data_IF_777444428246
#
_entry.id   IF_777444428246
#
_cell.length_a   1.000
_cell.length_b   1.000
_cell.length_c   1.000
_cell.angle_alpha   90.00
_cell.angle_beta   90.00
_cell.angle_gamma   90.00
#
_symmetry.space_group_name_H-M   'P 1'
#
loop_
_entity.id
_entity.type
_entity.pdbx_description
1 polymer ?
#
# COMPACT_ATOMS: atom_id res chain seq x y z
N UNK A 1 6.45 21.98 5.91
CA UNK A 1 6.86 20.92 6.59
C UNK A 1 8.26 20.82 7.30
N UNK A 2 9.05 21.66 6.72
CA UNK A 2 10.70 22.11 7.45
C UNK A 2 10.77 22.14 8.61
N UNK A 3 9.51 22.62 9.56
CA UNK A 3 8.99 22.88 10.88
C UNK A 3 8.79 21.80 11.56
N UNK A 4 8.63 20.83 10.71
CA UNK A 4 8.25 19.63 11.90
C UNK A 4 9.64 18.22 11.72
N UNK A 5 10.35 18.92 11.01
CA UNK A 5 11.69 18.05 11.32
C UNK A 5 12.81 18.50 12.40
N UNK A 6 12.21 19.61 13.00
CA UNK A 6 13.10 20.50 13.89
C UNK A 6 12.35 20.48 15.45
N UNK A 7 11.18 19.63 15.01
CA UNK A 7 10.27 19.01 16.14
C UNK A 7 9.94 17.73 16.27
N UNK A 8 10.90 17.14 15.65
CA UNK A 8 10.76 15.42 15.66
C UNK A 8 10.90 14.80 17.49
N UNK A 9 11.50 15.55 17.77
CA UNK A 9 12.53 15.73 19.14
C UNK A 9 11.17 15.47 20.31
N UNK A 10 10.37 16.85 19.96
CA UNK A 10 9.51 17.23 20.93
C UNK A 10 8.07 16.51 20.66
N UNK A 11 7.75 15.87 19.37
CA UNK A 11 7.15 15.01 19.07
C UNK A 11 6.99 13.39 19.55
N UNK A 12 8.22 12.88 20.18
CA UNK A 12 8.95 11.73 20.83
C UNK A 12 8.69 12.25 22.32
N UNK A 13 9.19 13.09 22.71
CA UNK A 13 8.59 13.24 23.96
C UNK A 13 7.69 13.55 24.61
N UNK A 14 6.42 13.86 23.61
CA UNK A 14 5.12 14.12 24.30
C UNK A 14 4.62 12.16 24.15
N UNK A 15 5.17 11.63 23.91
CA UNK A 15 4.17 9.97 23.82
C UNK A 15 4.76 9.62 25.62
N UNK A 16 5.84 10.10 26.05
CA UNK A 16 6.48 10.33 27.16
C UNK A 16 5.29 10.61 28.96
N UNK A 17 4.73 11.65 28.00
CA UNK A 17 3.93 11.95 28.92
C UNK A 17 2.36 11.71 28.91
N UNK A 18 1.91 10.48 27.88
CA UNK A 18 0.51 10.08 27.19
C UNK A 18 -0.10 9.45 28.88
N UNK A 19 0.81 9.27 29.24
CA UNK A 19 0.16 8.32 30.97
C UNK A 19 0.25 9.73 32.15
N UNK A 20 0.84 11.03 31.75
CA UNK A 20 0.56 11.71 33.12
C UNK A 20 -0.49 12.46 32.67
N UNK A 21 -0.81 13.18 31.43
CA UNK A 21 -2.12 14.07 31.62
C UNK A 21 -3.08 14.05 31.50
N UNK A 22 -3.80 14.47 32.36
CA UNK A 22 -5.43 14.35 32.47
C UNK A 22 -6.04 14.55 31.07
N UNK A 23 -6.00 13.77 30.50
CA UNK A 23 -7.06 13.72 28.96
C UNK A 23 -7.91 12.40 28.56
N UNK A 24 -8.43 12.69 28.11
CA UNK A 24 -9.41 11.45 27.37
C UNK A 24 -8.67 10.30 26.62
N UNK A 25 -8.74 9.36 27.00
CA UNK A 25 -8.27 8.23 26.48
C UNK A 25 -8.32 7.68 24.79
N UNK A 26 -9.10 8.21 24.25
CA UNK A 26 -9.91 8.38 22.85
C UNK A 26 -9.38 9.38 22.14
N UNK A 27 -8.91 10.66 22.92
CA UNK A 27 -7.91 11.37 22.22
C UNK A 27 -6.58 11.60 22.61
N UNK A 28 -6.09 10.68 22.97
CA UNK A 28 -4.36 10.42 23.27
C UNK A 28 -4.26 9.12 22.06
N UNK A 29 -5.41 7.92 22.03
CA UNK A 29 -4.88 7.22 21.00
C UNK A 29 -4.73 7.83 19.58
N UNK A 30 -6.28 8.76 19.52
CA UNK A 30 -6.24 9.25 18.09
C UNK A 30 -4.47 10.59 17.68
N UNK A 31 -4.15 11.36 18.83
CA UNK A 31 -2.76 11.39 18.70
C UNK A 31 -1.41 10.57 18.52
N UNK A 32 -1.62 9.68 19.38
CA UNK A 32 -0.55 8.36 18.78
C UNK A 32 -0.61 8.04 17.05
N UNK A 33 -1.79 7.89 16.82
CA UNK A 33 -2.42 7.25 15.91
C UNK A 33 -1.81 8.27 14.30
N UNK A 34 -1.94 9.68 14.62
CA UNK A 34 -1.44 10.79 13.62
C UNK A 34 -0.09 10.98 13.85
N UNK A 35 0.70 10.61 15.33
CA UNK A 35 1.75 10.95 14.74
C UNK A 35 2.62 9.59 14.46
N UNK A 36 1.74 8.49 14.68
CA UNK A 36 2.31 6.93 13.50
C UNK A 36 2.38 7.17 12.32
N UNK A 37 1.50 8.08 11.81
CA UNK A 37 1.09 8.17 10.53
C UNK A 37 2.49 8.89 9.78
N UNK A 38 2.38 10.21 10.99
CA UNK A 38 3.75 11.44 10.57
C UNK A 38 5.00 10.29 10.71
N UNK A 39 5.73 9.33 11.58
CA UNK A 39 6.53 9.11 11.42
C UNK A 39 7.12 8.35 10.58
N UNK A 40 6.11 7.51 10.00
CA UNK A 40 5.44 6.37 8.74
C UNK A 40 6.29 7.41 7.68
N UNK A 41 5.42 8.23 7.46
CA UNK A 41 5.33 9.52 6.11
C UNK A 41 6.90 9.76 6.07
N UNK A 42 7.95 10.15 7.03
CA UNK A 42 8.96 10.36 7.24
C UNK A 42 9.99 9.60 7.77
N UNK A 43 9.42 8.46 6.92
CA UNK A 43 10.78 7.17 7.92
C UNK A 43 11.54 7.14 8.71
N UNK A 44 11.06 7.43 9.90
CA UNK A 44 11.76 8.02 10.98
C UNK A 44 11.33 6.93 12.18
N UNK A 45 10.81 5.73 12.13
CA UNK A 45 10.05 4.81 12.84
C UNK A 45 10.83 4.66 14.43
N UNK A 46 11.87 4.51 14.05
CA UNK A 46 12.41 3.53 15.25
C UNK A 46 12.32 4.35 16.59
N UNK A 47 12.89 5.86 16.56
CA UNK A 47 12.23 7.00 17.73
C UNK A 47 10.88 6.44 18.19
N UNK A 48 9.74 6.64 17.86
CA UNK A 48 8.46 6.48 18.01
C UNK A 48 8.31 4.79 18.36
N UNK A 49 8.70 3.93 17.68
CA UNK A 49 8.94 2.42 18.28
C UNK A 49 8.97 2.56 19.76
N UNK A 50 10.24 3.16 19.74
CA UNK A 50 11.10 3.32 21.26
C UNK A 50 10.15 4.00 22.56
N UNK A 51 9.93 4.68 22.16
CA UNK A 51 8.84 5.62 23.14
C UNK A 51 7.29 5.01 23.05
N UNK A 52 6.82 4.49 22.07
CA UNK A 52 6.06 3.92 22.50
C UNK A 52 5.92 2.45 23.26
N UNK A 53 6.17 1.84 22.94
CA UNK A 53 6.78 0.40 23.16
C UNK A 53 7.16 0.82 25.37
N UNK A 54 7.80 1.69 25.41
CA UNK A 54 8.35 2.29 26.81
C UNK A 54 6.79 2.39 27.32
N UNK A 55 5.38 3.10 27.03
CA UNK A 55 4.77 3.84 27.52
C UNK A 55 3.67 2.62 27.51
N UNK A 56 3.13 1.42 27.09
CA UNK A 56 2.76 0.80 26.54
C UNK A 56 1.75 0.02 27.41
N UNK A 57 2.11 -0.06 28.48
CA UNK A 57 1.83 -0.56 29.93
C UNK A 57 1.13 0.46 30.73
N UNK A 58 0.83 1.76 30.22
CA UNK A 58 -0.25 2.59 31.39
C UNK A 58 -1.33 2.43 30.85
N UNK A 59 -1.22 1.96 29.12
CA UNK A 59 -2.92 1.87 28.99
C UNK A 59 -3.68 0.64 28.92
N UNK A 60 -5.01 0.34 29.29
CA UNK A 60 -5.30 -0.85 29.67
C UNK A 60 -6.36 -1.16 28.66
N UNK A 61 -7.22 -2.46 28.98
CA UNK A 61 -8.50 -2.39 28.02
C UNK A 61 -8.23 -2.27 26.32
N UNK A 62 -9.26 -1.94 25.72
CA UNK A 62 -9.20 -1.60 24.48
C UNK A 62 -7.92 -0.80 23.82
N UNK A 63 -7.96 0.39 24.35
CA UNK A 63 -6.93 1.17 24.05
C UNK A 63 -5.29 0.30 24.19
N UNK A 64 -5.16 -0.64 24.98
CA UNK A 64 -3.46 -1.28 24.93
C UNK A 64 -3.66 -2.35 23.82
N UNK A 65 -4.83 -3.00 23.64
CA UNK A 65 -5.08 -3.56 22.33
C UNK A 65 -4.91 -3.08 21.06
N UNK A 66 -5.22 -1.66 21.01
CA UNK A 66 -5.23 -0.38 19.96
C UNK A 66 -3.64 -0.36 20.02
N UNK A 67 -2.98 0.16 21.18
CA UNK A 67 -1.37 0.76 21.08
C UNK A 67 -0.63 -0.42 20.51
N UNK A 68 -0.90 -1.67 21.10
CA UNK A 68 -0.18 -3.06 20.48
C UNK A 68 0.10 -2.93 19.05
N UNK A 69 -1.47 -3.26 18.38
CA UNK A 69 -1.73 -2.81 17.31
C UNK A 69 -1.01 -2.20 16.30
N UNK A 70 -0.79 -1.01 16.77
CA UNK A 70 0.12 0.15 16.28
C UNK A 70 1.57 0.02 16.15
N UNK A 71 1.92 -0.45 17.67
CA UNK A 71 3.33 -0.95 17.55
C UNK A 71 3.52 -2.00 16.07
N UNK A 72 2.66 -2.76 16.10
CA UNK A 72 3.11 -3.88 14.69
C UNK A 72 2.84 -3.18 13.66
N UNK A 73 2.18 -2.16 13.75
CA UNK A 73 1.83 -1.41 12.04
C UNK A 73 3.41 -1.00 11.89
N UNK A 74 3.83 0.22 12.80
CA UNK A 74 4.85 0.83 12.93
C UNK A 74 5.94 -0.02 12.54
N UNK A 75 5.90 -1.33 13.11
CA UNK A 75 7.31 -2.35 13.04
C UNK A 75 7.00 -3.10 11.75
N UNK A 76 6.10 -3.05 11.03
CA UNK A 76 6.15 -3.47 9.86
C UNK A 76 6.27 -2.59 8.72
N UNK A 77 5.83 -1.18 8.77
CA UNK A 77 7.10 -0.14 8.05
C UNK A 77 8.16 0.12 8.34
N UNK A 78 8.92 -0.52 9.53
CA UNK A 78 10.17 -0.57 9.57
C UNK A 78 10.95 -1.68 9.26
N UNK A 79 9.86 -2.59 8.54
CA UNK A 79 11.01 -3.72 7.79
C UNK A 79 10.61 -5.08 8.41
N UNK A 80 10.17 -5.22 9.80
CA UNK A 80 9.92 -6.30 10.61
C UNK A 80 8.66 -6.98 9.99
N UNK A 81 8.32 -7.56 8.75
CA UNK A 81 6.86 -7.87 8.32
C UNK A 81 6.80 -9.09 8.73
N UNK A 82 7.39 -9.99 8.86
CA UNK A 82 6.88 -11.37 9.04
C UNK A 82 6.23 -11.44 10.88
N UNK A 83 7.55 -10.99 12.01
CA UNK A 83 7.00 -10.86 12.94
C UNK A 83 5.93 -10.09 13.26
N UNK A 84 5.87 -8.64 12.77
CA UNK A 84 4.42 -7.88 12.86
C UNK A 84 3.13 -8.47 12.35
N UNK A 85 3.18 -9.28 11.18
CA UNK A 85 2.02 -9.54 10.46
C UNK A 85 1.57 -11.15 11.62
N UNK A 86 2.46 -12.19 12.18
CA UNK A 86 2.38 -12.44 12.97
C UNK A 86 1.52 -12.57 14.20
N UNK A 87 2.24 -11.26 14.96
CA UNK A 87 1.69 -10.04 15.56
C UNK A 87 0.26 -9.72 15.73
N UNK A 88 0.02 -9.46 14.52
CA UNK A 88 -1.60 -8.67 14.50
C UNK A 88 -2.38 -9.80 13.92
N UNK A 89 -1.81 -11.19 13.34
CA UNK A 89 -3.02 -12.77 13.31
C UNK A 89 -3.03 -12.62 14.96
N UNK A 90 -2.51 -12.86 15.71
CA UNK A 90 -3.22 -13.73 17.20
C UNK A 90 -3.22 -12.18 18.08
N UNK A 91 -3.20 -11.12 17.89
CA UNK A 91 -4.08 -9.95 18.21
C UNK A 91 -4.98 -9.78 18.11
N UNK A 92 -5.29 -9.71 16.78
CA UNK A 92 -6.52 -9.18 15.69
C UNK A 92 -6.80 -9.84 15.12
N UNK A 93 -7.11 -11.30 14.93
CA UNK A 93 -7.80 -12.20 13.79
C UNK A 93 -8.97 -11.57 12.95
N UNK A 94 -9.20 -11.79 11.46
CA UNK A 94 -9.99 -11.17 10.39
C UNK A 94 -11.01 -11.28 11.02
N UNK A 95 -11.89 -12.95 11.52
CA UNK A 95 -12.91 -12.86 12.54
C UNK A 95 -13.08 -12.13 13.77
N UNK A 96 -12.18 -11.57 14.70
CA UNK A 96 -12.43 -10.77 15.54
C UNK A 96 -12.52 -9.39 14.70
N UNK A 97 -12.12 -8.91 14.21
CA UNK A 97 -12.31 -7.78 13.37
C UNK A 97 -13.48 -7.33 12.91
N UNK A 98 -13.80 -8.91 12.22
CA UNK A 98 -15.88 -8.56 11.94
C UNK A 98 -16.63 -8.33 12.81
N UNK A 99 -16.16 -8.19 14.15
CA UNK A 99 -17.36 -7.90 15.31
C UNK A 99 -16.96 -6.81 16.29
N UNK A 100 -15.99 -6.13 15.96
CA UNK A 100 -15.75 -4.61 16.09
C UNK A 100 -16.74 -3.60 16.51
N UNK A 101 -16.71 -3.04 17.18
CA UNK A 101 -17.79 -1.74 17.42
C UNK A 101 -17.00 -0.28 16.63
N UNK A 102 -17.23 -0.06 15.66
CA UNK A 102 -16.58 0.96 14.81
C UNK A 102 -17.07 2.47 15.98
N UNK A 103 -17.51 2.60 16.54
CA UNK A 103 -18.40 3.94 17.16
C UNK A 103 -17.23 4.06 18.35
N UNK A 104 -16.73 2.92 18.78
CA UNK A 104 -15.39 3.11 19.85
C UNK A 104 -14.05 3.23 18.97
N UNK A 105 -13.61 4.27 19.09
CA UNK A 105 -12.46 4.86 18.40
C UNK A 105 -11.27 3.94 18.63
N UNK A 106 -10.98 3.40 19.62
CA UNK A 106 -10.07 2.30 19.75
C UNK A 106 -10.31 1.44 18.85
N UNK A 107 -11.45 0.77 18.72
CA UNK A 107 -11.75 -0.24 18.10
C UNK A 107 -11.55 -0.33 16.42
N UNK A 108 -12.17 0.91 16.31
CA UNK A 108 -12.08 1.45 15.08
C UNK A 108 -10.39 1.54 14.48
N UNK A 109 -9.49 1.95 15.47
CA UNK A 109 -8.18 2.02 14.96
C UNK A 109 -7.42 0.98 14.92
N UNK A 110 -7.81 0.09 15.84
CA UNK A 110 -7.20 -1.40 15.63
C UNK A 110 -7.44 -2.44 14.71
N UNK A 111 -9.15 -2.24 14.13
CA UNK A 111 -9.45 -2.28 12.80
C UNK A 111 -8.64 -1.84 11.52
N UNK A 112 -8.67 -0.54 11.73
CA UNK A 112 -7.79 0.24 10.34
C UNK A 112 -6.57 -0.53 10.21
N UNK A 113 -5.72 -0.26 11.37
CA UNK A 113 -3.98 -0.71 11.72
C UNK A 113 -4.32 -2.65 11.27
N UNK A 114 -5.01 -3.32 11.87
CA UNK A 114 -4.48 -4.72 11.20
C UNK A 114 -5.14 -4.94 9.86
N UNK A 115 -5.91 -4.07 9.29
CA UNK A 115 -6.31 -4.07 8.31
C UNK A 115 -5.60 -3.65 7.02
N UNK A 116 -4.53 -2.67 7.59
CA UNK A 116 -3.90 -2.07 6.88
C UNK A 116 -2.88 -3.64 6.61
N UNK A 117 -2.39 -4.36 7.51
CA UNK A 117 -1.55 -5.00 7.42
C UNK A 117 -1.37 -6.26 6.95
N UNK A 118 -3.18 -6.47 6.54
CA UNK A 118 -3.84 -7.77 6.41
C UNK A 118 -3.93 -7.57 4.90
N UNK A 119 -4.25 -6.20 4.71
CA UNK A 119 -4.08 -5.78 2.51
C UNK A 119 -3.08 -5.68 1.98
N UNK A 120 -1.72 -5.41 2.84
CA UNK A 120 -0.11 -6.12 2.25
C UNK A 120 -0.45 -7.21 1.71
N UNK A 121 -0.11 -8.00 2.68
CA UNK A 121 -0.39 -9.50 3.09
C UNK A 121 -0.82 -10.46 2.02
N UNK A 122 -1.84 -9.64 1.05
CA UNK A 122 -3.02 -10.12 0.20
C UNK A 122 -4.45 -11.00 0.46
N UNK A 123 -4.63 -10.05 1.79
CA UNK A 123 -6.10 -10.00 1.88
C UNK A 123 -7.53 -8.96 1.47
N UNK A 124 -6.62 -8.75 0.45
CA UNK A 124 -7.38 -7.79 -0.63
C UNK A 124 -9.29 -7.74 -0.45
N UNK A 125 -9.70 -8.92 -0.83
CA UNK A 125 -10.91 -8.97 -0.77
C UNK A 125 -12.18 -8.78 0.62
N UNK A 126 -11.25 -9.43 1.55
CA UNK A 126 -11.80 -9.53 2.93
C UNK A 126 -11.88 -8.01 3.29
N UNK A 127 -10.74 -7.23 3.23
CA UNK A 127 -10.43 -5.58 3.65
C UNK A 127 -11.60 -4.95 2.56
N UNK A 128 -12.26 -5.17 1.43
CA UNK A 128 -12.75 -4.73 0.37
C UNK A 128 -14.84 -4.99 1.07
N UNK A 129 -14.79 -6.04 1.53
CA UNK A 129 -16.08 -6.23 1.45
C UNK A 129 -16.47 -5.69 3.69
N UNK A 130 -15.26 -5.54 4.27
CA UNK A 130 -15.51 -4.46 5.33
C UNK A 130 -15.28 -3.08 5.22
N UNK A 131 -14.94 -3.19 3.91
CA UNK A 131 -15.25 -1.63 3.73
C UNK A 131 -16.34 -0.89 3.45
N UNK A 132 -17.01 -1.73 2.40
CA UNK A 132 -18.12 -1.62 1.78
C UNK A 132 -19.68 -1.51 2.81
N UNK A 133 -19.13 -3.03 3.53
CA UNK A 133 -20.09 -3.29 4.25
C UNK A 133 -20.48 -1.86 5.39
N UNK A 134 -19.06 -1.54 6.11
CA UNK A 134 -19.12 -0.50 7.20
C UNK A 134 -19.18 1.00 6.38
N UNK A 135 -19.31 1.35 5.21
CA UNK A 135 -19.24 2.57 4.21
C UNK A 135 -18.33 3.01 4.50
N UNK A 136 -17.39 2.69 4.64
CA UNK A 136 -15.56 3.34 5.10
C UNK A 136 -15.51 4.56 4.29
N UNK A 137 -15.53 5.43 4.61
CA UNK A 137 -14.67 6.93 4.00
C UNK A 137 -13.48 7.24 4.05
N UNK A 138 -12.50 7.19 2.87
CA UNK A 138 -11.34 7.46 2.56
C UNK A 138 -10.96 8.41 1.97
N UNK A 139 -9.64 9.41 2.32
CA UNK A 139 -9.42 10.44 1.61
C UNK A 139 -8.52 9.92 -0.01
N UNK A 140 -8.42 8.97 -0.13
CA UNK A 140 -7.44 8.20 -1.24
C UNK A 140 -8.43 7.31 -1.69
N UNK A 141 -7.91 6.94 -2.92
CA UNK A 141 -8.29 5.82 -3.49
C UNK A 141 -8.28 4.35 -2.58
N UNK A 142 -9.33 4.09 -2.57
CA UNK A 142 -9.60 2.75 -1.66
C UNK A 142 -8.27 1.93 -1.87
N UNK A 143 -7.06 1.40 -1.33
CA UNK A 143 -6.46 0.45 -1.64
C UNK A 143 -6.40 -1.19 -2.00
N UNK A 144 -7.85 -1.65 -1.29
CA UNK A 144 -8.69 -2.70 -1.25
C UNK A 144 -9.45 -2.58 -2.51
N UNK A 145 -9.96 -1.58 -3.59
CA UNK A 145 -10.01 -2.15 -4.59
C UNK A 145 -9.42 -1.79 -5.62
N UNK A 146 -8.47 -0.68 -5.43
CA UNK A 146 -6.85 -1.27 -6.19
C UNK A 146 -6.67 -2.46 -6.86
N UNK A 147 -6.08 -3.21 -5.40
CA UNK A 147 -5.85 -4.32 -5.15
C UNK A 147 -6.68 -5.38 -5.91
N UNK A 148 -7.72 -5.22 -5.83
CA UNK A 148 -8.68 -6.31 -6.49
C UNK A 148 -8.93 -6.14 -7.85
N UNK A 149 -8.37 -5.02 -8.54
CA UNK A 149 -8.35 -4.33 -9.87
C UNK A 149 -10.27 -3.94 -9.91
N UNK A 150 -10.46 -3.45 -9.11
CA UNK A 150 -12.18 -2.65 -9.18
C UNK A 150 -11.45 -1.20 -9.56
N UNK A 151 -11.70 -1.09 -10.85
CA UNK A 151 -10.81 0.21 -11.39
C UNK A 151 -12.08 0.81 -11.83
N UNK A 152 -12.11 2.34 -11.53
CA UNK A 152 -13.12 2.83 -12.15
C UNK A 152 -12.21 4.74 -11.94
N UNK A 153 -12.91 5.15 -13.10
CA UNK A 153 -12.09 6.18 -13.45
C UNK A 153 -12.69 7.37 -12.29
N UNK A 154 -14.49 7.41 -12.47
CA UNK A 154 -14.86 8.79 -11.80
C UNK A 154 -14.66 8.45 -10.25
N UNK A 155 -14.51 7.48 -10.17
CA UNK A 155 -13.73 7.40 -8.29
C UNK A 155 -12.23 8.06 -8.20
N UNK A 156 -11.64 7.59 -9.02
CA UNK A 156 -10.35 8.18 -9.20
C UNK A 156 -9.77 9.88 -9.51
N UNK A 157 -10.72 10.14 -10.60
CA UNK A 157 -10.77 11.90 -10.39
C UNK A 157 -11.55 12.44 -8.93
N UNK A 158 -12.18 12.08 -8.57
CA UNK A 158 -12.88 12.31 -7.74
C UNK A 158 -12.13 12.87 -6.22
N UNK A 159 -10.66 11.88 -6.37
CA UNK A 159 -9.54 12.22 -5.07
C UNK A 159 -8.57 13.62 -5.55
N UNK A 160 -7.96 13.99 -4.93
CA UNK A 160 -6.90 14.75 -5.17
C UNK A 160 -5.64 13.78 -5.34
N UNK A 161 -4.74 13.71 -6.50
CA UNK A 161 -3.50 13.31 -7.05
C UNK A 161 -3.16 12.33 -5.83
N UNK A 162 -2.55 11.21 -5.57
CA UNK A 162 -2.29 10.94 -4.76
C UNK A 162 -1.64 9.32 -4.98
N UNK A 163 -0.32 8.65 -4.58
CA UNK A 163 -0.11 7.01 -5.57
C UNK A 163 -1.35 6.35 -6.29
N UNK A 164 -2.61 5.94 -5.52
CA UNK A 164 -3.49 4.83 -5.25
C UNK A 164 -4.25 5.76 -7.18
N UNK A 165 -4.59 6.65 -7.05
CA UNK A 165 -5.50 6.92 -7.91
C UNK A 165 -4.35 7.45 -8.94
N UNK A 166 -2.89 7.87 -9.22
CA UNK A 166 -2.21 8.09 -10.18
C UNK A 166 -1.89 6.23 -10.87
N UNK A 167 -1.99 5.48 -9.79
CA UNK A 167 -1.28 4.14 -10.35
C UNK A 167 -2.80 3.46 -11.24
N UNK A 168 -3.93 3.65 -10.78
CA UNK A 168 -5.20 3.33 -11.12
C UNK A 168 -5.27 3.93 -12.25
N UNK A 169 -5.64 5.16 -12.25
CA UNK A 169 -5.18 5.80 -14.37
C UNK A 169 -4.36 5.04 -15.02
N UNK A 170 -2.68 5.31 -14.36
CA UNK A 170 -2.22 4.53 -15.41
C UNK A 170 -2.59 3.12 -15.92
N UNK A 171 -2.61 2.26 -14.78
CA UNK A 171 -3.37 0.97 -15.26
C UNK A 171 -4.37 0.80 -16.43
N UNK A 172 -5.27 1.94 -16.47
CA UNK A 172 -6.25 1.95 -17.31
C UNK A 172 -5.60 3.07 -18.56
N UNK A 173 -3.87 2.85 -18.91
CA UNK A 173 -4.01 3.90 -19.90
C UNK A 173 -4.46 5.51 -19.97
N UNK A 174 -4.96 5.78 -18.98
CA UNK A 174 -5.36 7.14 -18.78
C UNK A 174 -4.46 8.37 -18.29
N UNK A 175 -3.61 7.85 -17.57
CA UNK A 175 -2.78 8.47 -16.60
C UNK A 175 -1.14 9.42 -18.09
N UNK A 176 -1.47 10.64 -17.86
CA UNK A 176 -0.86 11.39 -18.70
C UNK A 176 0.79 11.96 -17.95
N UNK A 177 1.75 12.06 -18.99
CA UNK A 177 2.88 11.95 -18.36
C UNK A 177 3.24 12.85 -17.50
N UNK A 178 2.81 13.86 -17.95
CA UNK A 178 3.02 16.00 -17.49
C UNK A 178 2.40 15.56 -15.75
N UNK A 179 1.14 14.89 -15.70
CA UNK A 179 0.52 14.79 -14.64
C UNK A 179 1.12 14.30 -13.65
N UNK A 180 2.05 13.11 -13.77
CA UNK A 180 3.17 12.37 -12.93
C UNK A 180 4.30 13.20 -12.67
N UNK A 181 4.41 13.83 -13.60
CA UNK A 181 5.95 14.72 -13.58
C UNK A 181 5.65 15.96 -12.92
N UNK A 182 4.48 16.63 -12.67
CA UNK A 182 3.79 17.64 -11.86
C UNK A 182 3.66 17.10 -10.56
N UNK A 183 3.49 16.23 -10.54
CA UNK A 183 3.46 15.68 -9.05
C UNK A 183 4.06 15.34 -8.26
N UNK A 184 5.48 14.43 -9.06
CA UNK A 184 6.89 14.55 -8.50
C UNK A 184 7.36 15.65 -8.03
N UNK A 185 7.15 17.01 -8.74
CA UNK A 185 8.00 17.92 -8.30
C UNK A 185 7.29 18.82 -7.42
N UNK A 186 5.82 18.30 -7.06
CA UNK A 186 5.15 18.91 -5.63
C UNK A 186 5.74 18.12 -4.45
N UNK A 187 6.14 17.25 -4.35
CA UNK A 187 6.37 16.36 -3.35
C UNK A 187 7.63 16.92 -2.56
N UNK A 188 7.85 16.80 -1.06
CA UNK A 188 8.74 16.78 -0.23
C UNK A 188 9.71 16.10 -0.62
N UNK A 189 11.03 16.72 -0.41
CA UNK A 189 12.38 16.19 -0.85
C UNK A 189 12.61 14.75 0.31
N UNK A 190 12.15 14.90 1.32
CA UNK A 190 12.15 13.27 2.45
C UNK A 190 11.33 12.60 2.59
N UNK A 191 10.05 12.69 1.68
CA UNK A 191 8.50 12.12 1.33
C UNK A 191 9.12 10.44 0.28
N UNK A 192 10.49 10.06 0.97
CA UNK A 192 11.12 9.44 0.33
C UNK A 192 10.57 8.06 -0.33
N UNK A 193 9.59 7.22 0.57
CA UNK A 193 8.93 6.13 0.64
C UNK A 193 8.33 6.49 -1.35
N UNK A 194 7.03 8.09 -1.37
CA UNK A 194 6.01 8.48 -2.09
C UNK A 194 6.72 8.52 -3.41
N UNK A 195 7.90 9.28 -3.44
CA UNK A 195 8.36 9.87 -4.55
C UNK A 195 9.01 8.32 -5.29
N UNK A 196 9.77 7.27 -4.38
CA UNK A 196 9.81 5.81 -4.70
C UNK A 196 8.50 5.51 -5.82
N UNK A 197 7.40 5.29 -4.82
CA UNK A 197 6.38 4.58 -5.42
C UNK A 197 5.82 5.03 -6.68
N UNK A 198 5.85 6.66 -6.58
CA UNK A 198 5.70 7.54 -7.76
C UNK A 198 6.45 7.28 -8.87
N UNK A 199 8.06 7.61 -8.49
CA UNK A 199 8.74 7.43 -9.67
C UNK A 199 8.54 6.08 -10.68
N UNK A 200 8.18 4.76 -9.33
CA UNK A 200 7.97 3.60 -9.91
C UNK A 200 6.88 3.48 -11.33
N UNK A 201 5.47 3.85 -10.82
CA UNK A 201 4.62 4.28 -11.76
C UNK A 201 5.26 4.82 -12.58
N UNK A 202 6.10 6.23 -12.81
CA UNK A 202 6.47 6.87 -13.66
C UNK A 202 7.51 6.06 -14.61
N UNK A 203 8.14 5.17 -14.35
CA UNK A 203 9.01 4.40 -15.00
C UNK A 203 8.34 3.41 -15.71
N UNK A 204 7.23 2.72 -15.16
CA UNK A 204 5.93 1.90 -16.20
C UNK A 204 5.92 2.62 -17.13
N UNK A 205 5.45 3.82 -17.21
CA UNK A 205 4.88 4.59 -18.32
C UNK A 205 6.02 4.88 -19.54
N UNK A 206 6.98 5.62 -18.70
CA UNK A 206 8.12 5.55 -19.85
C UNK A 206 9.14 5.56 -18.70
N UNK A 207 10.26 4.72 -19.06
CA UNK A 207 11.40 4.41 -17.83
C UNK A 207 12.22 5.89 -17.72
N UNK A 208 12.58 5.97 -16.38
CA UNK A 208 13.40 6.81 -16.08
C UNK A 208 14.69 6.50 -16.44
N UNK A 209 15.88 7.51 -16.21
CA UNK A 209 17.09 7.18 -16.76
C UNK A 209 17.98 6.53 -14.91
N UNK A 210 19.04 6.15 -15.47
CA UNK A 210 19.82 5.36 -14.52
C UNK A 210 19.94 6.19 -13.25
N UNK A 211 20.70 7.49 -13.87
CA UNK A 211 21.16 8.21 -12.44
C UNK A 211 20.22 8.85 -11.49
N UNK A 212 18.88 8.84 -12.53
CA UNK A 212 17.36 9.31 -11.42
C UNK A 212 16.82 8.39 -10.78
N UNK A 213 16.83 7.25 -11.24
CA UNK A 213 16.73 5.75 -10.14
C UNK A 213 17.73 5.69 -9.10
N UNK A 214 18.65 5.83 -9.14
CA UNK A 214 20.09 5.61 -8.64
C UNK A 214 19.77 6.60 -6.94
N UNK A 215 19.22 8.21 -7.87
CA UNK A 215 19.01 9.30 -6.59
C UNK A 215 18.36 8.74 -5.97
N UNK A 216 17.21 8.10 -5.89
CA UNK A 216 16.03 7.68 -5.26
C UNK A 216 16.55 6.68 -3.96
N UNK A 217 16.26 7.74 -2.87
CA UNK A 217 16.51 7.27 -1.51
C UNK A 217 15.96 5.86 -1.04
N UNK A 218 16.51 4.64 -1.01
CA UNK A 218 15.78 3.17 -0.18
C UNK A 218 15.58 3.67 1.46
N UNK A 219 14.49 3.41 2.05
CA UNK A 219 14.14 3.77 3.25
C UNK A 219 13.53 2.32 3.99
N UNK A 220 13.31 1.16 3.07
CA UNK A 220 12.85 -0.34 3.26
C UNK A 220 13.50 -1.39 2.18
N UNK A 221 12.61 -2.26 2.80
CA UNK A 221 13.01 -3.36 1.22
C UNK A 221 11.76 -3.33 0.23
N UNK A 222 10.64 -2.69 0.75
CA UNK A 222 9.82 -2.39 -0.56
C UNK A 222 10.33 -1.57 -1.17
N UNK A 223 11.11 -0.14 -0.37
CA UNK A 223 11.46 0.64 -1.66
C UNK A 223 12.68 0.19 -2.36
N UNK A 224 13.51 -0.43 -1.69
CA UNK A 224 14.30 -1.18 -2.20
C UNK A 224 13.99 -2.30 -3.55
N UNK A 225 13.24 -3.21 -3.76
CA UNK A 225 12.25 -3.61 -4.34
C UNK A 225 12.19 -2.55 -5.79
N UNK A 226 10.98 -1.96 -5.63
CA UNK A 226 10.97 -0.64 -6.61
C UNK A 226 11.57 -0.43 -7.33
N UNK A 227 13.16 0.16 -6.70
CA UNK A 227 13.90 0.67 -6.95
C UNK A 227 14.97 -0.69 -7.84
N UNK A 228 14.88 -1.58 -7.56
CA UNK A 228 15.87 -2.76 -8.59
C UNK A 228 15.06 -3.32 -9.86
N UNK A 229 13.51 -2.94 -9.61
CA UNK A 229 12.70 -3.34 -10.74
C UNK A 229 13.03 -1.76 -11.61
N UNK A 230 12.76 -0.67 -11.39
CA UNK A 230 13.04 0.62 -12.26
C UNK A 230 14.23 0.08 -13.15
N UNK A 231 15.96 -0.48 -12.34
CA UNK A 231 16.69 -0.54 -12.61
C UNK A 231 16.92 -1.79 -13.56
N UNK A 232 15.72 -2.92 -13.70
CA UNK A 232 15.96 -4.12 -14.46
C UNK A 232 15.23 -3.51 -15.71
N UNK A 233 14.81 -2.71 -15.48
CA UNK A 233 13.77 -2.62 -16.78
C UNK A 233 14.69 -1.77 -17.78
N UNK A 234 15.74 -1.15 -17.37
CA UNK A 234 16.25 0.34 -18.59
C UNK A 234 18.11 -0.83 -18.34
N UNK A 235 17.72 -1.84 -18.10
CA UNK A 235 19.30 -2.48 -17.67
C UNK A 235 19.78 -3.61 -19.59
N UNK A 236 20.85 -2.78 -20.31
CA UNK A 236 20.47 -3.84 -21.22
C UNK A 236 21.30 -5.06 -21.24
N UNK A 237 22.13 -5.36 -20.41
CA UNK A 237 22.49 -6.26 -20.10
C UNK A 237 21.41 -7.60 -19.45
N UNK A 238 21.19 -8.38 -20.05
CA UNK A 238 20.39 -9.69 -19.47
C UNK A 238 20.77 -10.10 -18.41
N UNK A 239 21.97 -10.62 -18.27
CA UNK A 239 22.26 -11.57 -16.63
C UNK A 239 22.41 -10.54 -15.82
N UNK A 240 22.91 -9.55 -16.14
CA UNK A 240 22.79 -8.22 -14.79
C UNK A 240 20.85 -7.70 -14.89
N UNK A 241 20.15 -7.91 -15.84
CA UNK A 241 18.78 -7.48 -15.61
C UNK A 241 18.02 -8.52 -14.76
N UNK A 242 18.22 -9.64 -15.28
CA UNK A 242 17.72 -11.36 -14.71
C UNK A 242 18.10 -10.96 -12.91
N UNK A 243 19.74 -10.61 -12.82
CA UNK A 243 20.06 -10.85 -11.10
C UNK A 243 18.68 -9.49 -10.52
N UNK A 244 18.85 -8.60 -10.91
CA UNK A 244 18.01 -7.16 -11.07
C UNK A 244 16.61 -7.51 -10.19
N UNK A 245 15.96 -8.22 -11.27
CA UNK A 245 14.69 -8.87 -11.51
C UNK A 245 14.60 -10.10 -10.15
N UNK A 246 15.41 -10.57 -10.16
CA UNK A 246 15.53 -11.85 -8.91
C UNK A 246 15.67 -11.24 -7.47
N UNK A 247 16.41 -10.15 -7.37
CA UNK A 247 16.75 -9.58 -6.17
C UNK A 247 15.61 -8.72 -5.80
N UNK A 248 14.83 -7.59 -7.09
CA UNK A 248 13.55 -6.90 -6.59
C UNK A 248 12.22 -7.73 -5.92
N UNK A 249 12.15 -8.92 -7.08
CA UNK A 249 10.96 -10.39 -6.18
C UNK A 249 11.34 -10.37 -5.32
N UNK A 250 12.62 -11.04 -4.30
CA UNK A 250 12.70 -11.01 -3.01
C UNK A 250 12.19 -10.17 -2.25
N UNK A 251 12.69 -8.92 -2.45
CA UNK A 251 12.47 -7.46 -1.61
C UNK A 251 11.28 -7.38 -1.80
N UNK A 252 10.40 -7.32 -2.22
CA UNK A 252 8.77 -7.41 -2.51
C UNK A 252 7.82 -8.00 -1.83
N UNK A 253 8.69 -9.17 -1.16
CA UNK A 253 7.64 -10.79 -0.91
C UNK A 253 6.48 -10.53 0.40
N UNK A 254 7.21 -9.18 0.73
CA UNK A 254 6.09 -8.74 2.24
C UNK A 254 4.47 -8.19 1.51
N UNK A 255 4.83 -7.30 0.08
CA UNK A 255 3.69 -6.69 -0.33
C UNK A 255 3.67 -7.32 -1.63
N UNK A 256 2.16 -8.11 -1.15
CA UNK A 256 2.17 -9.14 -2.13
C UNK A 256 1.67 -8.77 -3.42
N UNK A 257 0.84 -7.38 -3.15
CA UNK A 257 0.88 -7.16 -5.07
C UNK A 257 1.96 -6.58 -5.91
N UNK A 258 2.64 -6.02 -4.93
CA UNK A 258 3.74 -5.72 -5.87
C UNK A 258 4.94 -6.92 -6.29
N UNK A 259 4.65 -7.59 -5.04
CA UNK A 259 5.27 -9.04 -5.46
C UNK A 259 5.24 -9.84 -7.07
N UNK A 260 3.82 -9.75 -7.06
CA UNK A 260 2.84 -10.31 -7.89
C UNK A 260 3.16 -9.80 -9.47
N UNK A 261 3.23 -8.44 -9.24
CA UNK A 261 3.63 -7.17 -10.30
C UNK A 261 5.02 -8.00 -10.56
N UNK A 262 5.91 -7.61 -9.85
CA UNK A 262 7.23 -8.01 -10.06
C UNK A 262 7.49 -9.18 -10.71
N UNK A 263 6.52 -10.45 -10.49
CA UNK A 263 6.84 -11.68 -10.87
C UNK A 263 6.41 -11.74 -12.69
N UNK A 264 5.23 -10.51 -12.94
CA UNK A 264 4.49 -10.11 -13.95
C UNK A 264 5.90 -9.93 -15.25
N UNK A 265 6.74 -9.00 -14.88
CA UNK A 265 8.03 -7.77 -15.58
C UNK A 265 9.36 -8.89 -15.71
N UNK A 266 8.66 -9.31 -14.99
CA UNK A 266 10.21 -10.92 -14.38
C UNK A 266 10.12 -11.92 -15.77
N UNK A 267 8.03 -12.67 -15.51
CA UNK A 267 7.76 -13.16 -16.25
C UNK A 267 8.27 -12.58 -18.45
N UNK A 268 7.66 -11.31 -18.24
CA UNK A 268 7.53 -10.64 -19.68
C UNK A 268 8.97 -10.39 -19.77
N UNK A 269 10.06 -10.44 -19.10
CA UNK A 269 11.44 -10.47 -19.85
C UNK A 269 11.70 -12.00 -19.95
N UNK A 270 11.86 -12.61 -19.32
CA UNK A 270 12.02 -13.89 -19.45
C UNK A 270 11.57 -14.61 -20.70
N UNK A 271 10.17 -14.63 -21.04
CA UNK A 271 9.37 -14.82 -22.51
C UNK A 271 10.56 -14.21 -23.47
N UNK A 272 11.35 -13.52 -23.40
CA UNK A 272 12.26 -13.46 -24.97
C UNK A 272 13.72 -13.79 -24.43
N UNK A 273 14.19 -14.03 -23.29
CA UNK A 273 15.37 -14.50 -23.07
C UNK A 273 15.76 -15.77 -22.47
N UNK A 274 14.55 -16.31 -21.89
CA UNK A 274 14.92 -17.58 -21.44
C UNK A 274 13.40 -18.13 -21.09
N UNK A 275 12.85 -19.00 -22.70
CA UNK A 275 11.79 -19.34 -22.29
C UNK A 275 11.51 -20.67 -21.62
N UNK A 276 12.56 -21.05 -20.88
CA UNK A 276 12.42 -22.74 -20.26
C UNK A 276 12.19 -22.24 -18.66
N UNK A 277 12.36 -20.78 -18.38
CA UNK A 277 12.04 -20.22 -16.76
C UNK A 277 10.97 -19.54 -17.21
N UNK A 278 10.67 -18.96 -18.28
CA UNK A 278 9.09 -18.17 -18.16
C UNK A 278 8.42 -18.86 -17.86
N UNK A 279 7.75 -20.40 -18.08
CA UNK A 279 6.78 -20.98 -17.74
C UNK A 279 6.95 -21.14 -16.16
N UNK A 280 7.76 -21.02 -15.54
CA UNK A 280 7.91 -21.53 -14.06
C UNK A 280 7.18 -20.19 -13.58
N UNK A 281 7.81 -19.30 -13.56
CA UNK A 281 7.57 -17.66 -13.05
C UNK A 281 5.92 -17.17 -13.41
N UNK A 282 6.04 -17.13 -15.16
CA UNK A 282 4.56 -17.27 -15.02
C UNK A 282 3.24 -18.02 -14.52
N UNK A 283 3.10 -18.86 -14.49
CA UNK A 283 2.50 -19.92 -13.60
C UNK A 283 2.31 -19.39 -12.10
N UNK A 284 3.68 -19.04 -11.39
CA UNK A 284 3.56 -18.87 -9.71
C UNK A 284 3.14 -17.96 -9.76
N UNK A 285 2.97 -16.46 -11.08
CA UNK A 285 2.08 -15.32 -11.03
C UNK A 285 1.00 -15.53 -10.89
N UNK A 286 0.48 -15.99 -11.93
CA UNK A 286 -1.02 -16.15 -12.40
C UNK A 286 -1.65 -16.93 -11.42
N UNK A 287 -1.05 -17.77 -10.97
CA UNK A 287 -1.84 -18.72 -9.27
C UNK A 287 -1.86 -17.64 -8.19
N UNK A 288 -1.32 -17.15 -7.87
CA UNK A 288 -0.47 -16.06 -6.93
C UNK A 288 -2.55 -14.64 -7.00
N UNK A 289 -1.89 -14.27 -8.49
CA UNK A 289 -3.39 -13.69 -9.15
C UNK A 289 -4.78 -13.66 -8.61
N UNK A 290 -4.73 -15.47 -8.97
CA UNK A 290 -6.08 -15.62 -8.50
C UNK A 290 -6.17 -16.07 -7.16
N UNK A 291 -5.12 -16.71 -6.18
CA UNK A 291 -4.97 -16.84 -5.11
C UNK A 291 -5.59 -15.81 -4.17
N UNK A 292 -4.77 -14.23 -4.54
CA UNK A 292 -5.39 -13.09 -4.08
C UNK A 292 -6.31 -12.14 -4.43
N UNK A 293 -7.00 -12.60 -5.28
CA UNK A 293 -8.21 -11.73 -6.79
C UNK A 293 -7.53 -10.68 -6.78
N UNK A 294 -5.96 -10.43 -7.08
CA UNK A 294 -5.64 -9.26 -8.06
C UNK A 294 -6.03 -9.34 -9.58
N UNK A 295 -7.49 -9.30 -10.26
CA UNK A 295 -7.99 -9.43 -11.40
C UNK A 295 -6.96 -8.56 -12.26
N UNK A 296 -6.93 -7.65 -12.20
CA UNK A 296 -6.22 -6.96 -13.14
C UNK A 296 -4.64 -7.74 -13.51
N UNK A 297 -3.90 -8.11 -12.65
CA UNK A 297 -2.34 -8.57 -12.62
C UNK A 297 -2.90 -9.93 -13.50
N UNK A 298 -4.01 -10.67 -13.01
CA UNK A 298 -4.44 -12.03 -13.37
C UNK A 298 -4.74 -11.17 -14.76
N UNK A 299 -5.20 -10.61 -15.48
CA UNK A 299 -5.60 -10.25 -17.00
C UNK A 299 -3.93 -9.82 -17.48
N UNK A 300 -3.55 -9.21 -17.34
CA UNK A 300 -2.01 -8.55 -17.54
C UNK A 300 -0.82 -10.16 -18.09
N UNK A 301 -0.90 -10.92 -16.92
CA UNK A 301 -0.72 -12.40 -17.19
C UNK A 301 -1.13 -13.18 -18.25
N UNK A 302 -2.39 -12.90 -18.57
CA UNK A 302 -3.07 -13.87 -19.43
C UNK A 302 -2.89 -13.63 -20.78
N UNK A 303 -2.66 -11.83 -21.09
CA UNK A 303 -1.98 -10.89 -22.21
C UNK A 303 -0.67 -11.40 -22.56
N UNK A 304 0.33 -12.34 -21.56
CA UNK A 304 1.69 -12.41 -22.29
C UNK A 304 1.66 -13.63 -23.28
N UNK A 305 0.53 -14.73 -22.80
CA UNK A 305 0.15 -16.17 -23.33
C UNK A 305 -0.57 -15.73 -24.84
N UNK A 306 -1.92 -14.82 -24.52
CA UNK A 306 -3.20 -14.86 -25.46
C UNK A 306 -3.36 -13.19 -25.72
N UNK A 307 -2.28 -12.54 -26.57
CA UNK A 307 -2.98 -10.86 -26.57
C UNK A 307 -4.14 -10.63 -27.07
N UNK A 308 -5.06 -10.58 -26.47
CA UNK A 308 -6.03 -10.05 -27.14
C UNK A 308 -6.74 -8.61 -27.59
N UNK A 309 -5.38 -7.94 -27.33
CA UNK A 309 -6.06 -6.59 -27.45
C UNK A 309 -7.37 -5.88 -26.46
N UNK A 310 -7.97 -6.39 -26.45
CA UNK A 310 -9.13 -6.41 -25.32
C UNK A 310 -8.73 -5.55 -24.29
N UNK A 311 -9.57 -4.20 -23.99
CA UNK A 311 -9.29 -3.87 -22.52
C UNK A 311 -9.57 -4.41 -21.37
N UNK A 312 -9.02 -4.55 -20.11
CA UNK A 312 -9.19 -4.82 -18.84
C UNK A 312 -11.14 -4.14 -18.35
N UNK A 313 -10.92 -5.33 -17.84
CA UNK A 313 -12.78 -5.32 -17.59
C UNK A 313 -13.11 -6.70 -16.46
N UNK A 314 -13.16 -5.76 -15.05
CA UNK A 314 -13.52 -6.44 -13.83
C UNK A 314 -14.47 -7.74 -13.68
N UNK A 315 -15.51 -7.59 -14.99
CA UNK A 315 -16.47 -8.42 -14.86
C UNK A 315 -16.38 -10.15 -15.82
N UNK A 316 -14.96 -9.72 -16.32
CA UNK A 316 -14.44 -11.25 -17.22
C UNK A 316 -13.68 -11.80 -16.10
N UNK A 317 -13.34 -11.29 -14.68
CA UNK A 317 -12.78 -11.69 -13.33
C UNK A 317 -13.63 -11.80 -12.36
N UNK A 318 -14.37 -12.45 -12.32
CA UNK A 318 -15.55 -12.74 -11.17
C UNK A 318 -15.06 -13.02 -9.85
N UNK A 319 -15.08 -12.29 -8.32
CA UNK A 319 -14.90 -12.83 -7.44
C UNK A 319 -15.56 -13.93 -6.50
N UNK A 320 -15.52 -14.48 -5.49
CA UNK A 320 -15.72 -15.27 -5.36
C UNK A 320 -17.30 -14.88 -4.65
N UNK A 321 -18.59 -15.55 -4.67
CA UNK A 321 -19.36 -15.53 -4.24
C UNK A 321 -20.31 -14.33 -5.07
N UNK A 322 -19.90 -13.83 -5.97
CA UNK A 322 -20.23 -12.62 -7.27
C UNK A 322 -20.33 -11.49 -6.72
N UNK A 323 -19.23 -10.71 -5.58
CA UNK A 323 -19.05 -10.19 -4.69
C UNK A 323 -18.71 -8.85 -5.34
N UNK A 324 -19.57 -8.01 -5.52
CA UNK A 324 -19.17 -6.41 -6.10
C UNK A 324 -19.74 -5.32 -5.25
N UNK A 325 -18.36 -4.22 -5.46
CA UNK A 325 -18.40 -3.01 -4.90
C UNK A 325 -19.07 -1.84 -6.04
N UNK A 326 -19.72 -1.67 -6.41
CA UNK A 326 -20.57 -1.13 -7.19
C UNK A 326 -20.87 0.13 -6.47
N UNK A 327 -21.93 -0.45 -5.30
CA UNK A 327 -22.87 0.74 -4.29
C UNK A 327 -22.14 1.31 -3.67
N UNK A 328 -20.72 0.38 -3.34
CA UNK A 328 -19.90 1.05 -2.84
C UNK A 328 -18.62 2.29 -3.00
N UNK A 329 -18.81 1.95 -4.14
CA UNK A 329 -17.74 3.13 -5.40
C UNK A 329 -18.77 4.70 -5.82
N UNK A 330 -20.31 3.81 -6.04
CA UNK A 330 -21.14 5.24 -5.94
C UNK A 330 -21.12 5.92 -4.86
N UNK A 331 -21.30 4.99 -3.63
CA UNK A 331 -21.41 5.75 -2.45
C UNK A 331 -20.23 6.89 -2.14
N UNK A 332 -18.82 6.50 -2.39
CA UNK A 332 -17.85 7.38 -2.29
C UNK A 332 -17.46 8.35 -3.47
N UNK A 333 -18.16 8.07 -4.51
CA UNK A 333 -17.70 9.08 -5.55
C UNK A 333 -18.78 10.64 -5.14
N UNK A 334 -19.92 9.85 -4.54
CA UNK A 334 -20.85 11.07 -3.87
C UNK A 334 -20.40 11.83 -2.85
N UNK A 335 -20.13 10.93 -2.43
CA UNK A 335 -19.43 12.02 -1.09
C UNK A 335 -18.16 12.21 -0.98
N UNK A 336 -17.10 12.13 -1.60
CA UNK A 336 -16.41 13.27 -2.77
C UNK A 336 -16.61 14.13 -3.31
N UNK A 337 -17.22 14.64 -4.07
CA UNK A 337 -18.30 15.34 -4.55
C UNK A 337 -18.95 16.11 -3.60
N UNK A 338 -19.54 15.81 -2.13
CA UNK A 338 -20.54 16.47 -1.60
C UNK A 338 -18.99 17.26 -0.82
N UNK A 339 -18.11 16.72 -0.39
CA UNK A 339 -16.40 17.52 0.00
C UNK A 339 -15.95 18.52 -0.59
N UNK A 340 -16.17 18.15 -1.58
CA UNK A 340 -15.39 19.37 -2.88
C UNK A 340 -16.25 20.54 -2.94
N UNK A 341 -17.57 20.44 -3.12
CA UNK A 341 -18.95 21.42 -3.01
C UNK A 341 -18.80 22.15 -1.62
N UNK A 342 -17.77 21.91 -0.26
CA UNK A 342 -18.01 21.77 0.45
C UNK A 342 -16.94 23.09 0.94
N UNK A 343 -15.95 23.32 0.45
CA UNK A 343 -14.93 24.30 0.77
C UNK A 343 -14.73 24.90 -0.58
#
# INVERSE_FOLDING_TARGET
MPEVHSQQGNFLKCITYCDKVDVDSAEIVNYLENLGELFIAICSLRGFIRELSAVVHSFQGRERQYVNSQLLYVRYFDGDFDSAFAGIKQLAPLELLATLDRSLVSERLLAYTAYNIYLMEGEALCVAKYDARHKVLLLRYPSSLFYLGEYNQSLAESYKHNFFNLEVLANMGLLAIEVIDAYLSELYDKAHLQLMQVSYIRSKLVPLERHEIVALVTVNPYARGLKGLMLAFIEPNAIKANKLYQEAIQQLGHIKYYHVEALYFYAKFLQTHNPTEFDIFYRQGLNLTQKHHYRFLQYRFEQLLHPSGIAYDPRNYPLPDNENFDSYIQFLIKKNKERKDSK
#
